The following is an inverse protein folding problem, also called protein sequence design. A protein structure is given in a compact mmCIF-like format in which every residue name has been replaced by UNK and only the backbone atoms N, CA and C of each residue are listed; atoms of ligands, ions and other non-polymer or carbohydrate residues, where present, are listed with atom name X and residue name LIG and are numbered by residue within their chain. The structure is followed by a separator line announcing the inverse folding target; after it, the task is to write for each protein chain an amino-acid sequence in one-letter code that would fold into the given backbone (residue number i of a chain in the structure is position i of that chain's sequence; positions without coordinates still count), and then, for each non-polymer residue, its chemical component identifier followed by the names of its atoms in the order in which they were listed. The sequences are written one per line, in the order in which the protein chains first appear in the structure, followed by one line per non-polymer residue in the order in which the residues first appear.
data_IF_005026589891
#
_entry.id   IF_005026589891
#
_cell.length_a   1.000
_cell.length_b   1.000
_cell.length_c   1.000
_cell.angle_alpha   90.00
_cell.angle_beta   90.00
_cell.angle_gamma   90.00
#
_symmetry.space_group_name_H-M   'P 1'
#
loop_
_entity.id
_entity.type
_entity.pdbx_description
1 polymer ?
#
# COMPACT_ATOMS: atom_id res chain seq x y z
N UNK A 1 27.38 -31.68 7.75
CA UNK A 1 26.67 -30.81 8.91
C UNK A 1 26.50 -29.38 8.86
N UNK A 2 25.68 -29.34 8.26
CA UNK A 2 24.99 -27.56 7.86
C UNK A 2 24.70 -27.04 9.63
N UNK A 3 25.25 -25.75 9.43
CA UNK A 3 24.36 -25.03 10.28
C UNK A 3 22.51 -24.91 9.77
N UNK A 4 21.59 -24.94 10.64
CA UNK A 4 20.43 -24.79 10.43
C UNK A 4 19.90 -23.20 10.45
N UNK A 5 19.33 -23.23 9.36
CA UNK A 5 18.59 -21.66 8.68
C UNK A 5 18.23 -20.91 10.19
N UNK A 6 17.63 -21.09 11.20
CA UNK A 6 17.58 -20.20 11.88
C UNK A 6 18.51 -19.70 13.06
N UNK A 7 20.15 -20.00 12.81
CA UNK A 7 20.95 -19.93 13.84
C UNK A 7 21.93 -18.87 12.09
N UNK A 8 21.14 -18.91 11.24
CA UNK A 8 21.91 -18.05 10.26
C UNK A 8 21.64 -16.42 10.48
N UNK A 9 22.39 -15.56 10.30
CA UNK A 9 21.78 -14.23 10.55
C UNK A 9 21.36 -13.81 8.88
N UNK A 10 20.23 -14.08 8.58
CA UNK A 10 20.00 -13.98 7.02
C UNK A 10 19.62 -12.61 6.91
N UNK A 11 19.70 -11.84 8.32
CA UNK A 11 18.67 -10.40 8.28
C UNK A 11 19.87 -9.65 7.38
N UNK A 12 20.80 -9.91 7.84
CA UNK A 12 22.01 -9.31 6.89
C UNK A 12 22.09 -9.36 5.24
N UNK A 13 21.07 -10.17 5.19
CA UNK A 13 20.95 -10.86 3.38
C UNK A 13 19.25 -10.16 2.78
N UNK A 14 18.90 -9.76 3.59
CA UNK A 14 17.19 -9.14 3.51
C UNK A 14 17.79 -7.64 2.97
N UNK A 15 17.57 -7.36 1.11
CA UNK A 15 17.51 -6.32 0.49
C UNK A 15 16.25 -5.73 1.45
N UNK A 16 15.75 -4.15 1.15
CA UNK A 16 14.99 -3.42 1.73
C UNK A 16 14.15 -4.10 0.36
N UNK A 17 12.31 -3.95 0.70
CA UNK A 17 11.56 -4.04 -0.35
C UNK A 17 11.48 -2.80 -1.66
N UNK A 18 11.27 -3.45 -2.63
CA UNK A 18 11.17 -2.80 -4.05
C UNK A 18 10.00 -2.59 -5.09
N UNK A 19 9.21 -1.50 -5.11
CA UNK A 19 8.35 -2.15 -5.69
C UNK A 19 8.88 -2.01 -7.40
N UNK A 20 9.03 -3.19 -8.27
CA UNK A 20 10.08 -3.55 -9.59
C UNK A 20 9.20 -3.91 -10.67
N UNK A 21 8.68 -2.93 -11.75
CA UNK A 21 8.82 -3.54 -13.05
C UNK A 21 9.04 -4.45 -13.82
N UNK A 22 8.58 -5.73 -14.08
CA UNK A 22 9.22 -6.48 -14.93
C UNK A 22 8.35 -6.48 -16.53
N UNK A 23 9.23 -6.47 -17.36
CA UNK A 23 8.83 -6.58 -19.02
C UNK A 23 9.28 -7.81 -19.30
N UNK A 24 8.20 -9.04 -19.72
CA UNK A 24 8.88 -9.75 -20.16
C UNK A 24 8.50 -10.50 -22.26
N UNK A 25 9.23 -10.68 -22.79
CA UNK A 25 8.93 -11.04 -24.13
C UNK A 25 9.15 -12.54 -23.83
N UNK A 26 7.50 -12.94 -24.13
CA UNK A 26 7.08 -14.45 -24.50
C UNK A 26 7.70 -15.03 -25.25
N UNK A 27 7.58 -14.41 -26.55
CA UNK A 27 8.25 -15.58 -27.38
C UNK A 27 9.76 -15.23 -27.56
N UNK A 28 10.59 -14.43 -27.28
CA UNK A 28 12.01 -14.17 -27.85
C UNK A 28 12.76 -15.11 -25.97
N UNK A 29 11.55 -15.37 -25.24
CA UNK A 29 12.47 -16.03 -23.72
C UNK A 29 13.31 -14.73 -23.08
N UNK A 30 13.08 -13.70 -23.00
CA UNK A 30 13.81 -12.85 -22.38
C UNK A 30 13.28 -11.70 -21.91
N UNK A 31 14.11 -10.50 -21.38
CA UNK A 31 13.32 -9.33 -20.52
C UNK A 31 13.15 -8.52 -22.29
N UNK A 32 11.95 -7.80 -22.34
CA UNK A 32 11.89 -6.46 -22.95
C UNK A 32 11.98 -5.42 -23.01
N UNK A 33 12.26 -5.01 -21.58
CA UNK A 33 12.78 -3.61 -21.41
C UNK A 33 13.55 -3.90 -19.75
N UNK A 34 14.68 -3.74 -19.79
CA UNK A 34 15.52 -3.61 -18.05
C UNK A 34 14.24 -3.46 -16.96
N UNK A 35 14.30 -4.35 -16.12
CA UNK A 35 13.39 -4.03 -14.89
C UNK A 35 13.38 -2.55 -14.36
N UNK A 36 12.24 -1.60 -13.68
CA UNK A 36 12.07 -0.75 -13.47
C UNK A 36 11.81 -0.66 -12.22
N UNK A 37 12.45 0.30 -11.08
CA UNK A 37 12.41 0.54 -9.59
C UNK A 37 10.71 2.09 -10.02
N UNK A 38 10.19 1.58 -9.28
CA UNK A 38 8.44 2.23 -9.22
C UNK A 38 8.56 3.31 -8.06
N UNK A 39 9.12 3.09 -6.84
CA UNK A 39 8.98 3.47 -5.86
C UNK A 39 9.86 4.17 -4.93
N UNK A 40 10.52 5.10 -4.36
CA UNK A 40 11.68 5.40 -3.89
C UNK A 40 11.73 5.36 -2.35
N UNK A 41 11.02 5.03 -1.69
CA UNK A 41 10.13 4.47 -0.61
C UNK A 41 10.02 2.65 -0.63
N UNK A 42 10.75 2.07 0.46
CA UNK A 42 10.54 0.45 0.07
C UNK A 42 8.82 0.27 0.69
N UNK A 43 8.11 -0.16 -0.45
CA UNK A 43 6.82 -0.27 -0.05
C UNK A 43 6.90 -1.66 -0.05
N UNK A 44 5.32 -1.88 0.66
CA UNK A 44 4.75 -3.05 0.97
C UNK A 44 3.49 -2.89 0.57
N UNK A 45 2.53 -4.15 0.72
CA UNK A 45 0.79 -4.37 0.81
C UNK A 45 0.08 -3.44 -0.30
N UNK A 46 0.66 -3.51 -2.03
CA UNK A 46 -0.04 -2.30 -3.18
C UNK A 46 -1.11 -2.88 -3.12
N UNK A 47 -2.17 -2.38 -3.36
CA UNK A 47 -3.43 -2.15 -3.83
C UNK A 47 -3.77 -1.26 -4.80
N UNK A 48 -4.56 -1.46 -5.86
CA UNK A 48 -5.27 -1.33 -7.33
C UNK A 48 -6.41 -1.11 -7.01
N UNK A 49 -6.99 -0.50 -7.96
CA UNK A 49 -9.01 -0.73 -8.26
C UNK A 49 -8.90 -2.17 -8.49
N UNK A 50 -9.73 -2.76 -7.78
CA UNK A 50 -9.66 -4.47 -8.26
C UNK A 50 -10.60 -4.75 -9.37
N UNK A 51 -11.13 -3.73 -9.72
CA UNK A 51 -11.98 -3.67 -11.21
C UNK A 51 -10.56 -3.92 -12.64
N UNK A 52 -9.30 -3.13 -12.28
CA UNK A 52 -8.03 -3.60 -13.08
C UNK A 52 -7.24 -4.39 -12.57
N UNK A 53 -7.64 -5.50 -11.64
CA UNK A 53 -7.02 -6.77 -11.69
C UNK A 53 -6.63 -7.10 -12.64
N UNK A 54 -5.72 -7.74 -13.41
CA UNK A 54 -4.92 -8.28 -14.39
C UNK A 54 -5.14 -7.47 -15.57
N UNK A 55 -5.40 -6.40 -15.59
CA UNK A 55 -5.43 -5.15 -16.47
C UNK A 55 -4.11 -3.94 -16.01
N UNK A 56 -3.85 -3.49 -17.69
CA UNK A 56 -3.11 -2.40 -16.60
C UNK A 56 -3.70 -1.20 -16.16
N UNK A 57 -2.64 -0.95 -15.12
CA UNK A 57 -2.63 -0.13 -14.72
C UNK A 57 -1.81 1.25 -14.15
N UNK A 58 -1.96 2.65 -14.13
CA UNK A 58 -1.28 3.38 -13.81
C UNK A 58 -1.04 3.98 -11.88
N UNK A 59 -1.65 4.19 -11.60
CA UNK A 59 -1.93 4.04 -10.23
C UNK A 59 -1.84 2.57 -9.25
N UNK A 60 -1.05 2.77 -8.48
CA UNK A 60 -0.66 1.59 -7.14
C UNK A 60 -0.48 2.74 -5.43
N UNK A 61 -0.83 1.77 -4.61
CA UNK A 61 -1.29 2.27 -3.25
C UNK A 61 -0.96 1.35 -2.41
N UNK A 62 0.67 1.48 -2.43
CA UNK A 62 1.40 0.54 -0.64
C UNK A 62 1.32 1.30 0.12
N UNK A 63 1.40 0.59 1.47
CA UNK A 63 2.45 1.46 2.51
C UNK A 63 3.72 1.55 2.28
N UNK A 64 4.06 2.36 2.70
CA UNK A 64 5.62 2.40 2.81
C UNK A 64 6.56 2.97 3.74
N UNK A 65 7.59 2.45 4.28
CA UNK A 65 8.44 3.37 5.07
C UNK A 65 8.58 5.18 5.66
N UNK A 66 8.54 5.40 6.77
CA UNK A 66 8.55 6.86 7.44
C UNK A 66 9.48 7.90 6.12
N UNK A 67 10.80 7.11 5.95
CA UNK A 67 11.52 8.10 4.94
C UNK A 67 11.78 7.39 3.89
N UNK A 68 12.23 8.32 2.72
CA UNK A 68 12.93 7.85 1.76
C UNK A 68 14.17 7.17 2.32
N UNK A 69 14.33 5.87 1.42
CA UNK A 69 15.81 5.36 2.02
C UNK A 69 16.79 5.29 1.05
N UNK A 70 17.64 6.43 0.89
CA UNK A 70 18.96 6.22 0.29
C UNK A 70 20.22 5.26 0.99
N UNK A 71 19.68 4.00 1.05
CA UNK A 71 20.66 3.25 1.68
C UNK A 71 22.73 3.64 1.69
N UNK A 72 22.72 3.94 2.68
CA UNK A 72 24.47 4.05 2.91
C UNK A 72 24.72 2.72 2.73
N UNK A 73 26.44 3.17 2.01
CA UNK A 73 27.29 1.70 2.05
C UNK A 73 27.08 0.74 3.24
N UNK A 74 26.41 -0.31 3.48
CA UNK A 74 26.98 -1.42 4.66
C UNK A 74 25.57 -1.25 5.49
N UNK A 75 23.99 -0.59 5.24
CA UNK A 75 23.14 0.02 6.39
C UNK A 75 22.24 -1.26 5.18
N UNK A 76 21.28 -2.05 6.02
CA UNK A 76 20.35 -2.96 5.45
C UNK A 76 18.91 -3.44 6.41
N UNK A 77 18.30 -3.22 5.38
CA UNK A 77 16.48 -3.41 6.27
C UNK A 77 15.91 -2.18 6.00
N UNK A 78 14.49 -2.94 5.92
CA UNK A 78 13.22 -1.81 5.91
C UNK A 78 12.89 -1.30 6.96
N UNK A 79 12.43 0.29 7.64
CA UNK A 79 11.75 0.32 8.92
C UNK A 79 10.25 -0.20 8.90
N UNK A 80 9.78 0.01 9.80
CA UNK A 80 8.17 -0.57 9.90
C UNK A 80 7.72 0.47 8.49
N UNK A 81 6.20 0.23 8.51
CA UNK A 81 5.35 0.55 7.84
C UNK A 81 5.01 2.13 8.20
N UNK A 82 4.58 3.11 7.74
CA UNK A 82 5.17 4.25 8.55
C UNK A 82 4.34 5.73 7.39
N UNK A 83 3.97 5.03 6.21
CA UNK A 83 3.59 6.00 5.23
C UNK A 83 2.58 5.17 3.94
N UNK A 84 1.50 5.79 3.47
CA UNK A 84 1.18 5.90 2.30
C UNK A 84 1.81 6.41 1.01
N UNK A 85 1.71 5.77 0.01
CA UNK A 85 2.22 6.03 -1.17
C UNK A 85 1.24 6.14 -2.15
N UNK A 86 1.28 6.95 -3.17
CA UNK A 86 0.21 7.21 -4.54
C UNK A 86 1.24 6.89 -5.40
N UNK A 87 1.34 5.99 -6.06
CA UNK A 87 2.70 5.88 -7.22
C UNK A 87 1.96 6.19 -8.39
N UNK A 88 2.65 6.74 -8.89
CA UNK A 88 1.81 7.10 -10.42
C UNK A 88 3.35 6.29 -11.69
N UNK A 89 2.85 5.03 -11.77
CA UNK A 89 3.88 4.14 -12.63
C UNK A 89 4.22 4.56 -13.96
N UNK A 90 3.13 6.16 -14.45
CA UNK A 90 3.74 6.67 -16.00
C UNK A 90 4.31 7.92 -15.90
N UNK A 91 4.52 8.69 -14.73
CA UNK A 91 4.79 10.36 -14.64
C UNK A 91 5.23 9.84 -13.02
N UNK A 92 6.65 9.28 -12.82
CA UNK A 92 7.44 9.13 -11.21
C UNK A 92 7.34 10.45 -10.63
N UNK A 93 7.30 11.66 -11.18
CA UNK A 93 7.77 12.86 -10.36
C UNK A 93 6.14 13.33 -9.76
N UNK A 94 5.18 12.32 -9.98
CA UNK A 94 3.54 13.06 -9.04
C UNK A 94 3.58 11.87 -8.45
N UNK A 95 4.73 11.21 -7.97
CA UNK A 95 4.34 10.39 -6.68
C UNK A 95 4.05 11.09 -5.46
N UNK A 96 2.89 10.65 -4.75
CA UNK A 96 1.87 11.75 -3.64
C UNK A 96 2.94 10.68 -2.14
N UNK A 97 3.26 11.38 -1.29
CA UNK A 97 3.15 10.52 0.12
C UNK A 97 2.69 11.00 1.31
N UNK A 98 1.63 10.37 1.99
CA UNK A 98 1.03 10.75 3.54
C UNK A 98 1.63 10.10 4.63
N UNK A 99 2.66 10.73 5.38
CA UNK A 99 3.37 9.99 6.64
C UNK A 99 2.63 10.27 8.02
N UNK A 100 2.56 9.05 8.43
CA UNK A 100 1.92 9.28 9.93
C UNK A 100 2.97 9.61 11.10
N UNK A 101 2.03 9.84 11.74
CA UNK A 101 3.35 10.21 13.07
C UNK A 101 3.89 8.98 13.72
N UNK A 102 5.09 8.99 14.61
CA UNK A 102 5.90 8.36 15.12
C UNK A 102 5.77 6.89 15.68
N UNK A 103 4.64 7.10 16.13
CA UNK A 103 3.71 5.25 16.76
C UNK A 103 2.25 5.29 16.16
N UNK A 104 2.50 5.81 15.34
CA UNK A 104 1.12 5.21 13.64
C UNK A 104 1.73 4.41 12.81
N UNK A 105 1.42 3.13 12.90
CA UNK A 105 1.68 2.23 11.80
C UNK A 105 0.36 1.71 11.20
N UNK A 106 0.39 2.82 9.68
CA UNK A 106 -0.64 1.44 8.93
C UNK A 106 -0.35 0.55 8.63
N UNK A 107 -1.92 -0.31 8.45
CA UNK A 107 -2.25 -1.71 7.48
C UNK A 107 -1.94 -1.48 6.59
N UNK A 108 -2.45 -2.59 5.57
CA UNK A 108 -2.96 -2.51 4.05
C UNK A 108 -3.85 -1.36 3.54
N UNK A 109 -3.57 -1.25 2.74
CA UNK A 109 -4.60 0.31 1.92
C UNK A 109 -4.98 -0.60 1.30
N UNK A 110 -7.03 -0.26 1.41
CA UNK A 110 -7.65 -0.64 0.24
C UNK A 110 -8.11 -0.05 -0.46
N UNK A 111 -7.83 0.11 -2.23
CA UNK A 111 -8.70 1.20 -2.85
C UNK A 111 -10.66 0.73 -2.91
N UNK A 112 -11.53 1.89 -2.91
CA UNK A 112 -12.40 2.05 -3.08
C UNK A 112 -13.09 3.12 -4.08
N UNK A 113 -13.48 2.36 -5.59
CA UNK A 113 -14.04 3.69 -5.79
C UNK A 113 -15.14 4.36 -5.61
N UNK A 114 -15.49 5.61 -6.10
CA UNK A 114 -16.66 6.80 -5.70
C UNK A 114 -17.53 6.34 -6.29
N UNK A 115 -18.83 6.28 -5.91
CA UNK A 115 -20.20 6.05 -5.92
C UNK A 115 -20.35 6.36 -7.69
N UNK A 116 -20.56 5.72 -8.69
CA UNK A 116 -20.72 6.10 -10.50
C UNK A 116 -19.27 6.34 -11.02
N UNK A 117 -18.42 6.24 -10.48
CA UNK A 117 -17.01 6.04 -11.22
C UNK A 117 -16.61 5.05 -12.09
N UNK A 118 -16.55 4.68 -13.57
CA UNK A 118 -15.54 3.86 -13.87
C UNK A 118 -14.08 4.26 -13.90
N UNK A 119 -13.60 3.47 -12.87
CA UNK A 119 -12.45 3.36 -12.96
C UNK A 119 -11.66 2.71 -14.06
N UNK A 120 -12.12 2.14 -14.93
CA UNK A 120 -11.62 1.29 -16.37
C UNK A 120 -11.34 2.61 -17.75
N UNK A 121 -11.89 3.32 -17.23
CA UNK A 121 -11.69 4.42 -18.09
C UNK A 121 -10.16 5.08 -17.20
N UNK A 122 -9.00 5.60 -18.21
CA UNK A 122 -7.63 6.23 -17.69
C UNK A 122 -7.64 7.05 -16.70
N UNK A 123 -9.04 8.22 -17.10
CA UNK A 123 -9.24 9.80 -17.00
C UNK A 123 -9.86 9.49 -15.32
N UNK A 124 -10.20 8.11 -15.25
CA UNK A 124 -11.18 8.00 -13.86
C UNK A 124 -10.42 7.04 -13.11
N UNK A 125 -9.29 6.34 -13.58
CA UNK A 125 -8.86 5.13 -12.66
C UNK A 125 -8.39 5.46 -10.84
N UNK A 126 -8.42 6.63 -10.30
CA UNK A 126 -7.65 7.08 -9.05
C UNK A 126 -9.06 8.03 -8.70
N UNK A 127 -10.41 8.32 -9.48
CA UNK A 127 -11.81 8.29 -8.70
C UNK A 127 -11.80 7.83 -7.76
N UNK A 128 -11.56 7.92 -6.42
CA UNK A 128 -11.91 6.62 -5.59
C UNK A 128 -11.27 7.43 -4.17
N UNK A 129 -11.14 6.01 -3.68
CA UNK A 129 -10.95 6.45 -1.85
C UNK A 129 -9.88 5.54 -1.67
N UNK A 130 -9.33 5.67 -0.84
CA UNK A 130 -8.40 4.59 0.01
C UNK A 130 -8.96 4.97 1.41
N UNK A 131 -9.02 3.13 2.09
CA UNK A 131 -9.45 2.61 3.24
C UNK A 131 -7.79 2.46 3.56
N UNK A 132 -7.80 2.89 5.49
CA UNK A 132 -6.69 1.98 5.53
C UNK A 132 -7.19 1.99 7.70
N UNK A 133 -6.49 1.19 7.92
CA UNK A 133 -6.81 0.97 9.98
C UNK A 133 -4.72 1.27 10.20
N UNK A 134 -5.15 2.26 10.81
CA UNK A 134 -3.44 2.93 11.47
C UNK A 134 -3.98 2.41 13.39
N UNK A 135 -2.66 1.51 13.81
CA UNK A 135 -2.75 1.09 14.84
C UNK A 135 -1.61 2.19 15.89
N UNK A 136 -1.94 2.27 16.88
CA UNK A 136 -0.47 2.91 17.56
C UNK A 136 -0.65 2.21 18.73
N UNK A 137 0.42 1.38 18.91
CA UNK A 137 0.71 0.37 19.88
C UNK A 137 1.19 1.47 21.22
N UNK A 138 2.18 2.74 21.20
CA UNK A 138 1.83 3.20 22.11
C UNK A 138 0.45 3.65 23.03
N UNK A 139 -0.34 4.13 22.56
CA UNK A 139 -1.54 4.33 23.36
C UNK A 139 -2.56 3.44 23.43
N UNK A 140 -2.24 2.32 22.67
CA UNK A 140 -3.15 1.02 22.18
C UNK A 140 -4.40 1.66 22.03
N UNK A 141 -4.52 2.00 20.75
CA UNK A 141 -5.51 2.27 20.01
C UNK A 141 -5.19 2.19 18.61
N UNK A 142 -6.50 1.68 17.66
CA UNK A 142 -6.92 2.05 16.12
C UNK A 142 -7.97 2.61 15.69
N UNK A 143 -7.56 3.32 14.62
CA UNK A 143 -7.93 4.36 13.52
C UNK A 143 -8.25 3.77 12.53
N UNK A 144 -9.70 4.34 11.74
CA UNK A 144 -9.80 4.04 10.60
C UNK A 144 -10.23 5.00 9.57
N UNK A 145 -8.94 5.00 9.12
CA UNK A 145 -8.93 6.49 7.42
C UNK A 145 -9.51 6.10 6.45
N UNK A 146 -9.79 7.15 6.07
CA UNK A 146 -10.34 7.46 4.80
C UNK A 146 -9.86 8.56 4.24
N UNK A 147 -9.35 8.36 2.87
CA UNK A 147 -8.29 9.42 1.90
C UNK A 147 -9.48 9.26 0.56
N UNK A 148 -9.37 10.90 0.66
CA UNK A 148 -9.72 11.19 -1.11
C UNK A 148 -8.14 11.12 -1.82
N UNK A 149 -8.19 10.18 -3.07
CA UNK A 149 -6.98 10.16 -3.92
C UNK A 149 -7.03 10.60 -5.09
N UNK A 150 -8.65 11.05 -5.87
CA UNK A 150 -8.83 11.98 -7.05
C UNK A 150 -7.70 12.96 -7.19
N UNK A 151 -6.59 12.83 -8.36
CA UNK A 151 -6.11 14.14 -8.81
C UNK A 151 -4.86 14.37 -8.37
N UNK A 152 -4.24 14.87 -8.52
CA UNK A 152 -2.73 15.42 -7.72
C UNK A 152 -2.72 16.06 -6.57
N UNK A 153 -2.04 15.78 -5.69
CA UNK A 153 -1.56 16.37 -4.55
C UNK A 153 -3.01 15.91 -3.39
N UNK A 154 -4.39 14.98 -3.47
CA UNK A 154 -5.15 14.65 -2.80
C UNK A 154 -4.82 13.71 -1.19
N UNK A 155 -3.35 12.65 -1.68
CA UNK A 155 -3.00 12.05 -0.63
C UNK A 155 -2.56 12.83 0.48
N UNK A 156 -1.63 13.70 -0.01
CA UNK A 156 -0.84 14.57 0.66
C UNK A 156 -1.94 15.70 1.46
N UNK A 157 -2.67 16.09 1.43
CA UNK A 157 -3.94 16.71 2.23
C UNK A 157 -4.52 16.06 3.36
N UNK A 158 -4.18 14.62 3.64
CA UNK A 158 -4.28 13.64 4.76
C UNK A 158 -6.07 13.28 4.62
N UNK A 159 -6.26 12.43 5.64
CA UNK A 159 -7.39 11.69 5.99
C UNK A 159 -8.64 12.69 5.71
N UNK A 160 -9.32 12.75 4.58
CA UNK A 160 -11.15 13.04 4.58
C UNK A 160 -11.72 12.68 5.98
N UNK A 161 -11.51 11.45 6.74
CA UNK A 161 -12.06 11.21 7.51
C UNK A 161 -11.25 9.97 8.71
N UNK A 162 -10.93 10.61 10.00
CA UNK A 162 -10.34 9.38 10.99
C UNK A 162 -11.22 9.17 11.87
N UNK A 163 -11.85 7.82 11.73
CA UNK A 163 -12.64 6.85 13.12
C UNK A 163 -11.79 6.74 13.55
N UNK A 164 -12.26 7.09 15.47
CA UNK A 164 -11.30 6.25 16.22
C UNK A 164 -12.26 5.03 16.75
N UNK A 165 -11.63 3.64 16.60
CA UNK A 165 -12.58 2.26 16.92
C UNK A 165 -12.22 2.11 18.82
N UNK A 166 -13.80 1.87 19.08
CA UNK A 166 -13.66 1.57 20.05
C UNK A 166 -12.89 0.84 20.74
N UNK A 167 -12.27 -0.07 20.31
CA UNK A 167 -11.52 -1.25 20.40
C UNK A 167 -9.78 -1.38 19.59
N UNK A 168 -8.80 -1.83 20.53
CA UNK A 168 -7.51 -1.87 19.89
C UNK A 168 -7.78 -3.32 18.65
N UNK A 169 -7.57 -2.92 17.95
CA UNK A 169 -7.04 -4.09 17.02
C UNK A 169 -5.80 -4.08 16.46
N UNK A 170 -4.82 -5.16 17.07
CA UNK A 170 -3.52 -5.27 16.33
C UNK A 170 -3.60 -5.13 14.61
N UNK A 171 -2.23 -5.02 14.53
CA UNK A 171 -2.04 -4.48 13.40
C UNK A 171 -2.41 -6.15 12.28
N UNK A 172 -3.09 -5.50 10.62
CA UNK A 172 -3.76 -6.73 10.89
C UNK A 172 -2.78 -7.34 9.24
N UNK A 173 -3.63 -8.39 8.46
CA UNK A 173 -3.27 -8.71 7.25
C UNK A 173 -4.11 -7.77 6.42
N UNK A 174 -4.71 -8.77 5.28
CA UNK A 174 -4.84 -8.63 4.10
C UNK A 174 -6.39 -8.17 4.57
N UNK A 175 -7.13 -7.63 3.34
CA UNK A 175 -8.57 -6.77 3.46
C UNK A 175 -9.00 -6.75 2.16
N UNK A 176 -10.40 -6.39 1.77
CA UNK A 176 -11.05 -6.36 0.54
C UNK A 176 -12.33 -5.48 0.91
N UNK A 177 -12.93 -4.60 0.06
CA UNK A 177 -13.88 -4.17 -0.41
C UNK A 177 -14.49 -4.55 -1.27
N UNK A 178 -16.25 -4.90 -1.07
CA UNK A 178 -17.05 -5.34 -1.57
C UNK A 178 -18.40 -4.56 -1.60
N UNK A 179 -18.95 -3.95 -2.85
CA UNK A 179 -20.24 -2.96 -2.79
C UNK A 179 -21.33 -3.78 -2.54
N UNK A 180 -22.16 -3.17 -1.66
CA UNK A 180 -23.53 -3.75 -1.96
C UNK A 180 -23.58 -5.14 -0.85
N UNK A 181 -22.59 -5.89 -0.58
CA UNK A 181 -22.37 -6.67 0.56
C UNK A 181 -22.95 -5.83 1.82
N UNK A 182 -24.34 -5.74 2.54
CA UNK A 182 -24.41 -6.14 3.58
C UNK A 182 -25.08 -7.30 4.31
N UNK A 183 -24.33 -7.67 5.78
CA UNK A 183 -25.03 -8.57 6.49
C UNK A 183 -26.35 -7.87 7.44
N UNK A 184 -27.37 -8.49 7.78
CA UNK A 184 -28.35 -8.26 8.26
C UNK A 184 -27.85 -8.50 9.45
N UNK A 185 -27.46 -8.00 10.61
CA UNK A 185 -27.06 -8.34 12.51
C UNK A 185 -28.04 -8.72 12.41
N UNK A 186 -29.31 -8.69 12.74
CA UNK A 186 -30.46 -9.81 13.39
C UNK A 186 -30.15 -11.57 13.03
N UNK A 187 -29.89 -11.50 11.25
CA UNK A 187 -29.45 -12.62 10.90
C UNK A 187 -28.27 -13.73 11.31
N UNK A 188 -27.40 -12.71 11.63
CA UNK A 188 -25.94 -12.97 11.42
C UNK A 188 -25.72 -13.53 13.43
N UNK A 189 -26.96 -13.13 14.31
CA UNK A 189 -26.88 -13.74 15.29
C UNK A 189 -27.55 -14.49 16.03
N UNK A 190 -28.07 -15.40 14.56
CA UNK A 190 -28.54 -16.78 15.70
C UNK A 190 -28.04 -18.28 15.42
#
# INVERSE_FOLDING_TARGET
GGRPLWEADIFDEVYPTSLVRYRFDIENKCFAAPPVTLSARAPEFPSIPQQLSTRMTRFCYPVGTHTDIIAPEGEKGSGPPGSILKIDADNPEHNEVFCFEPYEFPGEVIFVPKVGADVTDPKQEDCGYIINFVTNPHDKTTDLLVFDVEGSGKLEEGPVSRIRLPTFIPHGLHGCWADGVTFDFEQASG
#
